data_IF_611259754446
#
_entry.id   IF_611259754446
#
_cell.length_a   1.000
_cell.length_b   1.000
_cell.length_c   1.000
_cell.angle_alpha   90.00
_cell.angle_beta   90.00
_cell.angle_gamma   90.00
#
_symmetry.space_group_name_H-M   'P 1'
#
loop_
_entity.id
_entity.type
_entity.pdbx_description
1 polymer ?
#
# COMPACT_ATOMS: atom_id res chain seq x y z
N UNK A 1 -9.16 -2.00 -14.64
CA UNK A 1 -9.89 -2.51 -13.55
C UNK A 1 -9.25 -2.21 -12.27
N UNK A 2 -9.61 -1.55 -10.49
CA UNK A 2 -8.93 -1.60 -9.89
C UNK A 2 -9.26 -2.99 -8.95
N UNK A 3 -8.50 -3.75 -8.21
CA UNK A 3 -8.07 -5.06 -7.62
C UNK A 3 -8.57 -5.11 -6.66
N UNK A 4 -10.35 -5.46 -5.84
CA UNK A 4 -11.06 -5.40 -5.00
C UNK A 4 -11.08 -6.74 -4.15
N UNK A 5 -9.36 -7.31 -4.06
CA UNK A 5 -9.29 -8.59 -3.92
C UNK A 5 -8.77 -8.63 -2.48
N UNK A 6 -9.18 -9.57 -1.15
CA UNK A 6 -8.83 -9.45 -0.23
C UNK A 6 -6.68 -9.60 -0.12
N UNK A 7 -6.16 -8.63 0.56
CA UNK A 7 -4.70 -9.33 0.30
C UNK A 7 -4.27 -10.34 1.24
N UNK A 8 -3.44 -11.05 -0.22
CA UNK A 8 -3.36 -12.83 0.70
C UNK A 8 -2.36 -12.42 1.45
N UNK A 9 -2.40 -12.66 2.73
CA UNK A 9 -1.29 -12.52 3.95
C UNK A 9 -0.14 -13.28 3.43
N UNK A 10 1.28 -13.44 3.53
CA UNK A 10 2.57 -13.57 3.38
C UNK A 10 2.56 -15.14 4.33
N UNK A 11 2.98 -15.92 4.06
CA UNK A 11 3.21 -17.25 4.77
C UNK A 11 3.82 -17.24 6.03
N UNK A 12 4.83 -15.41 6.21
CA UNK A 12 5.59 -14.90 7.33
C UNK A 12 4.85 -13.57 7.96
N UNK A 13 3.82 -13.63 7.78
CA UNK A 13 2.80 -12.48 8.68
C UNK A 13 2.81 -12.54 10.04
N UNK A 14 3.00 -13.48 10.85
CA UNK A 14 3.35 -14.18 12.11
C UNK A 14 4.78 -12.88 12.92
N UNK A 15 5.64 -12.43 11.55
CA UNK A 15 6.70 -12.13 12.14
C UNK A 15 6.37 -10.98 12.06
N UNK A 16 5.25 -10.24 11.90
CA UNK A 16 4.96 -8.56 12.32
C UNK A 16 4.93 -8.58 14.10
N UNK A 17 4.70 -8.96 14.34
CA UNK A 17 4.32 -9.09 15.90
C UNK A 17 5.34 -9.17 16.35
N UNK A 18 6.55 -9.33 16.25
CA UNK A 18 7.75 -9.00 16.41
C UNK A 18 8.32 -7.75 16.41
N UNK A 19 7.94 -6.51 15.25
CA UNK A 19 8.23 -5.50 14.89
C UNK A 19 7.76 -4.79 16.54
N UNK A 20 9.11 -3.98 17.18
CA UNK A 20 8.29 -2.93 18.28
C UNK A 20 7.23 -2.03 18.00
N UNK A 21 6.36 -1.90 18.99
CA UNK A 21 4.85 -0.87 18.85
C UNK A 21 5.26 0.20 18.69
N UNK A 22 6.50 0.78 18.78
CA UNK A 22 6.88 2.22 18.74
C UNK A 22 7.30 2.21 17.68
N UNK A 23 7.59 0.92 16.45
CA UNK A 23 7.98 1.35 15.01
C UNK A 23 7.48 2.42 14.26
N UNK A 24 8.32 3.24 13.62
CA UNK A 24 7.81 4.59 13.05
C UNK A 24 6.81 3.56 12.02
N UNK A 25 6.68 2.80 11.09
CA UNK A 25 6.25 2.33 10.35
C UNK A 25 4.67 1.79 10.91
N UNK A 26 4.30 1.22 12.43
CA UNK A 26 3.68 0.87 12.68
C UNK A 26 2.62 1.86 13.23
N UNK A 27 3.53 3.04 13.51
CA UNK A 27 2.89 4.24 14.47
C UNK A 27 2.12 4.96 12.61
N UNK A 28 2.67 4.99 11.76
CA UNK A 28 2.58 5.67 10.67
C UNK A 28 1.02 4.63 10.19
N UNK A 29 1.13 3.54 9.92
CA UNK A 29 -0.02 2.58 9.53
C UNK A 29 -1.30 3.20 10.85
N UNK A 30 -1.19 2.75 11.85
CA UNK A 30 -2.19 3.16 12.87
C UNK A 30 -2.62 4.76 12.63
N UNK A 31 -1.97 5.87 12.10
CA UNK A 31 -2.85 6.86 11.76
C UNK A 31 -3.26 7.20 10.22
N UNK A 32 -2.73 6.78 9.40
CA UNK A 32 -3.08 6.96 8.15
C UNK A 32 -3.77 5.69 7.36
N UNK A 33 -4.50 5.64 6.88
CA UNK A 33 -5.77 5.05 6.27
C UNK A 33 -5.31 5.48 4.27
N UNK A 34 -4.87 4.40 4.01
CA UNK A 34 -4.00 5.06 2.70
C UNK A 34 -5.28 4.37 1.77
N UNK A 35 -6.57 4.03 2.03
CA UNK A 35 -7.28 3.86 1.09
C UNK A 35 -8.06 4.77 0.28
N UNK A 36 -7.87 5.67 0.80
CA UNK A 36 -8.49 6.92 0.01
C UNK A 36 -8.03 6.97 -1.56
N UNK A 37 -6.76 6.55 -1.65
CA UNK A 37 -5.98 6.79 -2.82
C UNK A 37 -6.67 5.68 -4.26
N UNK A 38 -7.30 4.87 -3.58
CA UNK A 38 -7.97 4.08 -4.85
C UNK A 38 -9.15 4.74 -5.14
N UNK A 39 -10.06 5.50 -4.39
CA UNK A 39 -11.13 6.38 -4.71
C UNK A 39 -10.81 7.64 -5.78
N UNK A 40 -9.23 8.29 -5.01
CA UNK A 40 -9.03 9.56 -5.46
C UNK A 40 -8.51 9.34 -6.95
N UNK A 41 -7.80 7.97 -7.63
CA UNK A 41 -7.22 7.81 -9.22
C UNK A 41 -9.07 6.64 -9.63
N UNK A 42 -9.84 6.74 -8.98
CA UNK A 42 -10.56 5.80 -9.69
C UNK A 42 -10.97 5.85 -10.97
N UNK A 43 -11.18 7.31 -11.69
CA UNK A 43 -11.81 7.94 -12.43
C UNK A 43 -9.94 7.48 -13.85
N UNK A 44 -8.95 7.40 -12.98
CA UNK A 44 -7.50 7.26 -13.95
C UNK A 44 -7.83 5.34 -14.32
N UNK A 45 -8.51 5.25 -14.25
CA UNK A 45 -8.68 3.74 -14.57
C UNK A 45 -10.08 3.19 -15.04
N UNK A 46 -10.12 2.14 -16.38
CA UNK A 46 -11.01 2.03 -17.25
C UNK A 46 -11.45 0.51 -15.77
N UNK A 47 -12.63 0.61 -15.85
CA UNK A 47 -14.15 0.06 -14.73
C UNK A 47 -13.88 -1.59 -15.09
N UNK A 48 -14.44 -1.63 -16.63
CA UNK A 48 -14.58 -3.02 -17.18
C UNK A 48 -13.79 -3.43 -18.20
N UNK A 49 -12.67 -2.67 -18.60
CA UNK A 49 -12.01 -3.46 -19.70
C UNK A 49 -10.38 -3.56 -19.16
N UNK A 50 -9.59 -4.18 -19.39
CA UNK A 50 -8.11 -4.38 -19.19
C UNK A 50 -7.77 -5.25 -18.10
N UNK A 51 -6.49 -5.55 -17.59
CA UNK A 51 -6.08 -6.28 -16.65
C UNK A 51 -6.03 -5.69 -15.48
N UNK A 52 -6.65 -5.97 -14.46
CA UNK A 52 -6.51 -5.32 -12.80
C UNK A 52 -5.31 -5.18 -12.62
N UNK A 53 -5.72 -4.07 -12.35
CA UNK A 53 -4.38 -2.73 -11.92
C UNK A 53 -3.70 -3.18 -10.49
N UNK A 54 -2.02 -3.31 -10.84
CA UNK A 54 -1.74 -3.08 -9.19
C UNK A 54 -2.20 -1.91 -8.58
N UNK A 55 -2.64 -2.41 -6.88
CA UNK A 55 -3.14 -1.70 -6.23
C UNK A 55 -2.61 0.10 -6.66
N UNK A 56 -3.24 0.91 -6.75
CA UNK A 56 -3.15 2.04 -6.85
C UNK A 56 -2.33 2.51 -5.05
N UNK A 57 -3.27 2.13 -4.11
CA UNK A 57 -2.67 2.43 -2.71
C UNK A 57 -1.37 2.00 -2.30
N UNK A 58 -0.92 0.60 -2.55
CA UNK A 58 0.62 -0.21 -3.24
C UNK A 58 1.41 0.97 -3.21
N UNK A 59 1.16 1.44 -4.36
CA UNK A 59 1.92 2.09 -4.74
C UNK A 59 2.63 3.57 -4.34
N UNK A 60 1.71 4.28 -3.90
CA UNK A 60 1.61 5.27 -3.26
C UNK A 60 2.31 4.89 -2.05
N UNK A 61 2.43 3.92 -0.88
CA UNK A 61 2.95 3.32 0.32
C UNK A 61 4.31 3.34 -0.27
N UNK A 62 4.96 2.87 -1.61
CA UNK A 62 6.13 2.27 -1.59
C UNK A 62 6.86 3.75 -2.02
N UNK A 63 6.46 4.67 -2.95
CA UNK A 63 7.04 5.85 -3.18
C UNK A 63 6.88 6.66 -1.58
N UNK A 64 5.94 6.63 -0.98
CA UNK A 64 5.94 7.21 0.30
C UNK A 64 7.11 6.80 1.50
N UNK A 65 7.42 5.07 1.28
CA UNK A 65 8.63 4.83 1.84
C UNK A 65 9.83 5.39 0.97
N UNK A 66 9.79 5.31 0.17
CA UNK A 66 11.32 5.77 -0.93
C UNK A 66 11.81 7.12 -0.26
N UNK A 67 10.35 7.84 -0.39
CA UNK A 67 10.70 9.58 -0.08
C UNK A 67 11.24 9.23 2.04
N UNK A 68 10.42 8.48 2.68
CA UNK A 68 10.77 8.52 4.53
C UNK A 68 12.35 7.91 4.40
N UNK A 69 12.58 7.16 3.65
CA UNK A 69 14.10 6.19 4.15
C UNK A 69 15.18 7.34 3.13
N UNK A 70 14.80 8.51 2.07
CA UNK A 70 15.75 9.00 1.32
C UNK A 70 16.60 7.98 0.52
N UNK A 71 15.71 6.97 -0.32
CA UNK A 71 16.22 5.83 -0.91
C UNK A 71 15.87 6.63 -2.55
N UNK A 72 17.14 6.39 -3.15
CA UNK A 72 16.75 6.25 -4.65
C UNK A 72 16.25 5.67 -5.83
N UNK A 73 16.29 5.39 -6.85
CA UNK A 73 15.52 4.54 -7.62
C UNK A 73 17.14 4.07 -8.61
N UNK A 74 18.15 4.46 -8.13
CA UNK A 74 19.09 3.84 -8.11
C UNK A 74 19.88 3.05 -7.32
#
# INVERSE_FOLDING_TARGET
MLRHKPKQISFHSSLYNKIPENHILKRIDSVVDFSFINGLLENSYCKEFGRPAKEPELMCKLLFLQHLYNLSDE
#
